data_IF_231629825764
#
_entry.id   IF_231629825764
#
_cell.length_a   1.000
_cell.length_b   1.000
_cell.length_c   1.000
_cell.angle_alpha   90.00
_cell.angle_beta   90.00
_cell.angle_gamma   90.00
#
_symmetry.space_group_name_H-M   'P 1'
#
loop_
_entity.id
_entity.type
_entity.pdbx_description
1 polymer ?
#
# COMPACT_ATOMS: atom_id res chain seq x y z
N UNK A 1 14.65 -38.43 28.68
CA UNK A 1 14.42 -37.23 28.94
C UNK A 1 15.44 -36.05 27.80
N UNK A 2 15.29 -35.94 26.52
CA UNK A 2 15.71 -35.55 25.72
C UNK A 2 15.35 -34.80 24.67
N UNK A 3 13.97 -34.23 24.63
CA UNK A 3 13.11 -33.96 23.38
C UNK A 3 12.74 -32.16 23.78
N UNK A 4 12.37 -31.40 25.22
CA UNK A 4 12.17 -30.51 25.58
C UNK A 4 13.06 -29.13 24.90
N UNK A 5 13.95 -29.36 24.69
CA UNK A 5 15.14 -28.05 24.99
C UNK A 5 15.43 -27.70 23.34
N UNK A 6 14.67 -28.07 22.46
CA UNK A 6 15.00 -28.08 21.27
C UNK A 6 13.73 -27.08 20.32
N UNK A 7 12.91 -27.13 21.48
CA UNK A 7 11.75 -26.03 20.89
C UNK A 7 12.11 -24.60 21.46
N UNK A 8 13.26 -24.35 21.96
CA UNK A 8 12.97 -22.73 22.53
C UNK A 8 14.13 -21.87 21.72
N UNK A 9 14.88 -22.67 20.78
CA UNK A 9 15.99 -22.28 20.22
C UNK A 9 15.84 -21.87 18.91
N UNK A 10 14.87 -21.46 18.05
CA UNK A 10 14.59 -21.33 16.84
C UNK A 10 13.56 -20.42 16.17
N UNK A 11 13.53 -19.26 16.86
CA UNK A 11 12.69 -17.72 16.57
C UNK A 11 13.52 -16.75 16.29
N UNK A 12 14.30 -16.50 15.71
CA UNK A 12 15.37 -15.49 14.64
C UNK A 12 13.62 -15.01 14.14
N UNK A 13 13.84 -13.61 14.14
CA UNK A 13 12.10 -13.12 13.62
C UNK A 13 12.13 -13.84 12.00
N UNK A 14 11.17 -14.32 12.01
CA UNK A 14 10.05 -15.10 10.63
C UNK A 14 10.50 -13.35 9.79
N UNK A 15 11.09 -13.85 8.66
CA UNK A 15 11.08 -12.60 7.40
C UNK A 15 9.37 -12.84 7.14
N UNK A 16 8.99 -13.91 6.94
CA UNK A 16 7.65 -14.19 6.77
C UNK A 16 6.47 -13.54 7.94
N UNK A 17 6.89 -13.62 8.71
CA UNK A 17 6.32 -12.85 10.22
C UNK A 17 6.50 -11.54 10.33
N UNK A 18 7.66 -10.71 9.95
CA UNK A 18 7.85 -9.50 9.49
C UNK A 18 6.86 -8.79 8.20
N UNK A 19 7.09 -9.46 7.19
CA UNK A 19 6.05 -9.10 6.00
C UNK A 19 4.47 -8.94 6.30
N UNK A 20 4.08 -9.94 7.37
CA UNK A 20 2.91 -10.17 7.61
C UNK A 20 2.57 -8.93 8.57
N UNK A 21 3.36 -8.49 9.03
CA UNK A 21 3.17 -7.35 10.01
C UNK A 21 3.48 -5.93 9.44
N UNK A 22 4.06 -5.96 8.34
CA UNK A 22 4.37 -4.62 7.61
C UNK A 22 3.36 -4.94 6.39
N UNK A 23 2.49 -5.96 6.01
CA UNK A 23 1.06 -5.61 5.11
C UNK A 23 0.00 -5.41 5.89
N UNK A 24 -0.24 -5.75 7.40
CA UNK A 24 -1.18 -5.41 7.75
C UNK A 24 -0.81 -3.75 8.61
N UNK A 25 0.34 -2.84 8.92
CA UNK A 25 0.57 -1.97 8.55
C UNK A 25 -0.11 -0.76 7.68
N UNK A 26 0.46 -1.34 6.31
CA UNK A 26 -0.16 -0.78 4.80
C UNK A 26 -1.29 -0.78 4.82
N UNK A 27 -2.13 -2.08 5.58
CA UNK A 27 -3.19 -2.02 5.20
C UNK A 27 -3.93 -0.75 6.34
N UNK A 28 -3.54 -0.69 7.40
CA UNK A 28 -3.93 0.29 8.23
C UNK A 28 -3.95 1.65 7.60
N UNK A 29 -3.24 2.28 7.14
CA UNK A 29 -2.63 3.23 6.27
C UNK A 29 -3.49 3.34 5.31
N UNK A 30 -3.68 2.00 4.27
CA UNK A 30 -4.35 2.64 2.95
C UNK A 30 -6.26 2.64 4.05
N UNK A 31 -6.90 1.75 4.63
CA UNK A 31 -7.79 2.21 5.31
C UNK A 31 -8.00 3.34 5.90
N UNK A 32 -7.24 3.93 6.15
CA UNK A 32 -6.92 5.38 6.83
C UNK A 32 -7.27 6.56 5.73
N UNK A 33 -6.31 6.48 4.77
CA UNK A 33 -6.69 7.26 3.38
C UNK A 33 -8.05 7.07 2.66
N UNK A 34 -8.53 5.44 2.60
CA UNK A 34 -9.85 5.40 1.64
C UNK A 34 -10.92 6.47 3.11
N UNK A 35 -10.87 6.14 4.43
CA UNK A 35 -11.47 6.70 5.17
C UNK A 35 -11.29 8.37 4.75
N UNK A 36 -10.48 8.82 4.48
CA UNK A 36 -10.29 10.62 4.37
C UNK A 36 -10.93 10.95 2.88
N UNK A 37 -10.64 9.89 1.90
CA UNK A 37 -11.35 9.99 0.60
C UNK A 37 -12.60 10.48 1.05
N UNK A 38 -13.44 9.55 1.72
CA UNK A 38 -14.93 8.99 2.11
C UNK A 38 -15.41 10.36 2.47
N UNK A 39 -14.69 10.68 3.82
CA UNK A 39 -15.07 12.26 4.47
C UNK A 39 -14.87 13.53 3.43
N UNK A 40 -13.88 13.41 2.49
CA UNK A 40 -14.21 14.37 1.49
C UNK A 40 -15.51 14.34 0.97
N UNK A 41 -15.66 12.82 -0.08
CA UNK A 41 -17.09 12.79 -0.78
C UNK A 41 -18.32 13.20 0.19
N UNK A 42 -18.26 13.30 1.27
CA UNK A 42 -19.82 13.23 2.31
C UNK A 42 -19.36 14.98 2.41
N UNK A 43 -18.27 15.72 2.49
CA UNK A 43 -18.29 16.98 2.24
C UNK A 43 -17.94 17.75 3.86
N UNK A 44 -16.85 16.28 4.91
CA UNK A 44 -16.45 16.59 5.99
C UNK A 44 -15.22 16.72 6.15
N UNK A 45 -14.72 16.94 5.04
CA UNK A 45 -13.67 17.55 4.65
C UNK A 45 -13.42 18.33 3.36
N UNK A 46 -13.00 19.70 3.06
CA UNK A 46 -12.65 20.56 2.05
C UNK A 46 -11.10 20.46 1.42
N UNK A 47 -11.01 20.27 0.05
CA UNK A 47 -9.93 20.21 -0.21
C UNK A 47 -9.62 21.29 -1.12
N UNK A 48 -8.54 21.51 -0.74
CA UNK A 48 -7.81 22.76 -1.55
C UNK A 48 -8.97 24.30 -1.14
N UNK A 49 -10.27 24.16 -0.50
CA UNK A 49 -10.99 24.78 -0.06
C UNK A 49 -12.22 24.86 -0.31
N UNK A 50 -12.78 24.24 -1.74
CA UNK A 50 -13.51 23.58 -2.26
C UNK A 50 -14.19 22.47 -1.62
N UNK A 51 -15.50 22.31 -1.31
CA UNK A 51 -16.11 21.30 -1.17
C UNK A 51 -15.95 20.39 -2.53
N UNK A 52 -16.38 18.87 -2.46
CA UNK A 52 -16.49 17.80 -3.56
C UNK A 52 -17.45 18.35 -4.41
N UNK A 53 -18.76 19.07 -3.90
CA UNK A 53 -19.64 19.57 -5.37
C UNK A 53 -19.01 20.38 -6.36
N UNK A 54 -18.27 21.58 -5.67
CA UNK A 54 -17.40 22.50 -6.34
C UNK A 54 -16.32 22.56 -7.40
N UNK A 55 -15.94 20.91 -6.82
CA UNK A 55 -14.29 20.81 -7.81
C UNK A 55 -15.02 20.31 -9.12
N UNK A 56 -13.84 20.58 -9.95
CA UNK A 56 -13.87 20.46 -11.66
C UNK A 56 -14.38 18.44 -11.43
N UNK A 57 -15.05 17.51 -12.48
CA UNK A 57 -15.32 16.66 -12.42
C UNK A 57 -14.56 15.93 -12.67
N UNK A 58 -13.09 16.48 -13.44
CA UNK A 58 -12.01 15.90 -13.44
C UNK A 58 -11.04 15.19 -11.89
N UNK A 59 -11.13 15.70 -10.78
CA UNK A 59 -11.10 16.09 -9.65
C UNK A 59 -11.91 15.03 -8.94
N UNK A 60 -13.31 14.90 -9.04
CA UNK A 60 -14.31 14.41 -8.31
C UNK A 60 -14.17 12.91 -9.06
N UNK A 61 -13.87 12.74 -10.15
CA UNK A 61 -13.86 11.13 -10.51
C UNK A 61 -12.40 10.63 -10.02
N UNK A 62 -10.94 11.10 -9.84
CA UNK A 62 -10.17 10.83 -8.96
C UNK A 62 -10.56 10.50 -7.49
N UNK A 63 -11.09 11.57 -6.76
CA UNK A 63 -11.40 11.28 -5.56
C UNK A 63 -12.13 10.03 -5.17
N UNK A 64 -13.26 9.84 -5.57
CA UNK A 64 -13.76 8.67 -6.07
C UNK A 64 -13.45 7.37 -6.38
N UNK A 65 -12.50 7.60 -7.04
CA UNK A 65 -11.14 5.95 -7.61
C UNK A 65 -10.57 5.92 -6.54
N UNK A 66 -9.84 6.80 -6.60
CA UNK A 66 -8.36 6.42 -5.15
C UNK A 66 -9.54 6.16 -4.01
N UNK A 67 -10.43 6.33 -3.26
CA UNK A 67 -11.66 6.38 -1.96
C UNK A 67 -11.84 4.82 -2.10
N UNK A 68 -12.59 4.23 -3.44
CA UNK A 68 -12.57 2.87 -3.30
C UNK A 68 -11.58 1.94 -3.70
N UNK A 69 -10.39 2.49 -4.09
CA UNK A 69 -9.42 1.27 -4.41
C UNK A 69 -8.38 1.33 -3.23
N UNK A 70 -8.25 2.36 -2.33
CA UNK A 70 -7.85 2.54 -0.58
C UNK A 70 -7.93 1.42 0.24
N UNK A 71 -9.68 1.36 0.11
CA UNK A 71 -10.43 0.69 1.03
C UNK A 71 -10.64 -0.66 0.15
N UNK A 72 -10.37 -1.17 -0.97
CA UNK A 72 -10.58 -2.54 -1.41
C UNK A 72 -8.88 -3.24 -1.31
N UNK A 73 -8.06 -2.22 -1.20
CA UNK A 73 -6.30 -2.43 -1.29
C UNK A 73 -5.91 -3.14 0.17
N UNK A 74 -6.61 -2.10 1.35
CA UNK A 74 -6.90 -1.93 2.60
C UNK A 74 -7.15 -3.78 2.92
N UNK A 75 -8.12 -3.93 2.73
CA UNK A 75 -9.25 -5.35 2.65
C UNK A 75 -7.76 -6.43 2.22
N UNK A 76 -8.06 -6.44 1.01
CA UNK A 76 -6.65 -7.33 0.68
C UNK A 76 -5.68 -7.46 1.20
N UNK A 77 -4.71 -6.53 1.81
CA UNK A 77 -3.65 -6.16 2.91
C UNK A 77 -4.24 -7.06 4.16
N UNK A 78 -4.87 -6.33 4.12
CA UNK A 78 -5.27 -6.87 6.25
C UNK A 78 -5.86 -8.54 5.88
N UNK A 79 -6.33 -9.17 4.65
CA UNK A 79 -6.68 -10.72 4.38
C UNK A 79 -4.95 -11.54 4.16
N UNK A 80 -3.94 -10.44 3.99
CA UNK A 80 -2.80 -11.17 3.35
C UNK A 80 -2.70 -12.02 2.05
N UNK A 81 -4.03 -11.42 0.96
CA UNK A 81 -4.47 -12.01 0.09
C UNK A 81 -3.66 -11.51 -1.31
N UNK A 82 -2.98 -12.69 -1.76
CA UNK A 82 -2.24 -12.03 -3.34
C UNK A 82 -2.90 -11.10 -4.37
N UNK A 83 -3.93 -10.64 -4.12
CA UNK A 83 -5.16 -10.10 -5.17
C UNK A 83 -4.92 -8.81 -3.90
N UNK A 84 -4.65 -8.27 -2.99
CA UNK A 84 -4.45 -7.07 -2.31
C UNK A 84 -3.17 -6.02 -2.39
N UNK A 85 -2.31 -6.81 -2.50
CA UNK A 85 -0.87 -6.60 -3.05
C UNK A 85 -1.04 -6.00 -4.33
N UNK A 86 -1.75 -6.71 -5.77
CA UNK A 86 -1.90 -6.12 -6.67
C UNK A 86 -2.84 -4.96 -6.56
N UNK A 87 -3.81 -4.24 -6.11
CA UNK A 87 -4.59 -3.54 -6.01
C UNK A 87 -3.74 -2.78 -5.33
N UNK A 88 -2.99 -2.76 -4.52
CA UNK A 88 -2.09 -2.07 -3.89
C UNK A 88 -0.88 -0.81 -5.15
N UNK A 89 -0.67 -1.80 -5.63
CA UNK A 89 0.55 -1.84 -6.50
C UNK A 89 -0.13 -0.72 -7.48
N UNK A 90 -1.34 -0.94 -8.21
CA UNK A 90 -2.23 -0.42 -9.61
C UNK A 90 -2.30 0.39 -8.73
N UNK A 91 -3.05 1.02 -7.84
CA UNK A 91 -3.17 2.48 -7.14
C UNK A 91 -1.97 3.04 -6.71
N UNK A 92 -0.80 2.75 -6.81
CA UNK A 92 0.10 3.54 -6.73
C UNK A 92 0.98 4.08 -7.96
N UNK A 93 0.64 2.92 -8.61
CA UNK A 93 1.11 3.19 -10.52
C UNK A 93 -0.03 4.46 -10.69
N UNK A 94 -1.69 4.10 -10.62
CA UNK A 94 -2.20 5.43 -10.55
C UNK A 94 -1.70 6.35 -10.32
N UNK A 95 -1.24 6.21 -8.67
CA UNK A 95 -0.73 8.04 -8.36
C UNK A 95 0.25 8.60 -8.86
N UNK A 96 1.25 7.64 -8.98
CA UNK A 96 2.47 8.26 -10.32
C UNK A 96 1.99 8.78 -11.59
N UNK A 97 1.08 8.26 -12.08
CA UNK A 97 0.67 8.55 -13.30
C UNK A 97 0.00 10.02 -13.34
N UNK A 98 -0.96 10.07 -12.21
CA UNK A 98 -1.52 11.10 -11.46
C UNK A 98 -0.65 12.34 -11.36
N UNK A 99 0.24 12.44 -11.04
CA UNK A 99 1.15 13.68 -10.65
C UNK A 99 2.32 13.58 -11.57
N UNK A 100 2.63 12.95 -12.46
CA UNK A 100 3.48 13.26 -13.38
C UNK A 100 2.67 13.74 -14.75
N UNK A 101 1.99 13.07 -15.80
CA UNK A 101 1.62 13.04 -16.99
C UNK A 101 0.70 14.13 -16.20
N UNK A 102 -0.17 14.21 -15.45
CA UNK A 102 -1.44 15.44 -15.27
C UNK A 102 -0.93 16.50 -13.81
N UNK A 103 0.07 16.90 -13.89
CA UNK A 103 0.59 17.75 -13.00
C UNK A 103 0.15 18.63 -12.87
N UNK A 104 -0.10 19.14 -14.17
CA UNK A 104 -0.83 20.44 -14.54
C UNK A 104 -2.45 20.42 -14.22
N UNK A 105 -3.25 19.41 -14.23
CA UNK A 105 -4.41 19.73 -14.06
C UNK A 105 -4.33 19.55 -12.12
N UNK A 106 -3.78 18.85 -11.75
CA UNK A 106 -3.95 17.77 -10.38
C UNK A 106 -3.13 19.07 -9.33
N UNK A 107 -1.86 19.76 -10.17
CA UNK A 107 -1.18 19.97 -9.01
C UNK A 107 0.06 19.50 -8.29
N UNK A 108 1.22 19.92 -7.90
CA UNK A 108 2.31 19.51 -7.83
C UNK A 108 2.65 19.52 -5.95
N UNK A 109 1.96 17.96 -5.73
CA UNK A 109 2.26 17.78 -3.74
C UNK A 109 3.23 16.55 -3.86
N UNK A 110 4.38 17.20 -3.98
CA UNK A 110 5.51 15.91 -4.04
C UNK A 110 5.11 15.47 -2.72
N UNK A 111 4.79 15.53 -1.60
CA UNK A 111 5.30 14.18 -0.28
C UNK A 111 3.90 12.98 -0.16
N UNK A 112 3.01 13.35 -0.83
CA UNK A 112 2.27 11.98 -0.64
C UNK A 112 2.83 11.25 -1.39
N UNK A 113 3.17 11.50 -2.37
CA UNK A 113 4.26 10.33 -4.21
C UNK A 113 5.23 10.31 -3.48
N UNK A 114 5.97 10.86 -2.71
CA UNK A 114 7.44 10.28 -2.47
C UNK A 114 7.17 9.08 -1.35
N UNK A 115 6.08 9.35 -0.54
CA UNK A 115 6.03 7.92 0.32
C UNK A 115 5.28 6.63 0.07
N UNK A 116 4.50 6.83 -0.86
CA UNK A 116 3.81 6.17 -1.44
C UNK A 116 5.02 5.19 -2.72
N UNK A 117 5.70 5.81 -3.27
CA UNK A 117 6.86 5.64 -4.25
C UNK A 117 7.76 4.74 -3.96
N UNK A 118 8.04 5.34 -2.41
CA UNK A 118 9.38 4.39 -1.21
C UNK A 118 8.63 3.35 -0.90
N UNK A 119 6.95 3.33 -0.35
CA UNK A 119 6.27 2.34 -0.10
C UNK A 119 6.53 0.87 -1.22
N UNK A 120 6.32 1.88 -2.53
CA UNK A 120 6.40 0.13 -3.99
C UNK A 120 7.58 0.39 -3.44
N UNK A 121 8.69 0.76 -3.69
CA UNK A 121 10.52 0.53 -3.53
C UNK A 121 10.74 -0.52 -2.59
N UNK A 122 10.32 -0.50 -1.65
CA UNK A 122 10.40 -1.60 -0.31
C UNK A 122 10.01 -2.71 -0.22
N UNK A 123 8.73 -2.51 -1.16
CA UNK A 123 7.78 -3.87 -1.86
C UNK A 123 8.71 -4.24 -2.68
N UNK A 124 9.31 -3.86 -3.43
CA UNK A 124 9.98 -4.45 -4.60
C UNK A 124 11.45 -5.34 -3.74
N UNK A 125 12.13 -4.49 -3.57
CA UNK A 125 13.17 -4.67 -2.54
C UNK A 125 13.11 -5.88 -1.44
N UNK A 126 11.84 -6.20 -0.58
CA UNK A 126 11.75 -7.28 -0.17
C UNK A 126 11.07 -8.37 -1.10
N UNK A 127 10.77 -7.80 -1.65
CA UNK A 127 10.07 -9.52 -2.76
C UNK A 127 11.46 -9.67 -4.10
N UNK A 128 12.12 -9.22 -4.34
CA UNK A 128 13.36 -9.50 -4.55
C UNK A 128 14.42 -10.27 -3.65
N UNK A 129 14.50 -9.92 -2.62
CA UNK A 129 15.07 -10.51 -1.55
C UNK A 129 15.00 -11.71 -0.87
N UNK A 130 13.83 -12.10 -1.15
CA UNK A 130 12.88 -13.23 -1.12
C UNK A 130 13.41 -14.08 -1.96
N UNK A 131 12.80 -14.02 -3.38
CA UNK A 131 13.38 -15.16 -4.26
C UNK A 131 14.57 -15.37 -4.53
N UNK A 132 15.52 -14.24 -4.05
CA UNK A 132 17.45 -14.44 -3.97
C UNK A 132 17.61 -15.75 -2.93
N UNK A 133 16.92 -15.70 -1.86
CA UNK A 133 17.19 -16.61 -0.63
C UNK A 133 16.89 -17.98 -0.94
N UNK A 134 15.43 -17.90 -2.11
CA UNK A 134 14.54 -19.11 -2.25
C UNK A 134 15.66 -19.59 -3.63
N UNK A 135 16.68 -19.02 -4.23
CA UNK A 135 17.30 -19.58 -5.32
C UNK A 135 18.35 -20.20 -4.73
N UNK A 136 19.47 -19.78 -3.43
CA UNK A 136 20.49 -20.11 -2.97
C UNK A 136 20.03 -21.70 -2.18
N UNK A 137 19.02 -22.09 -2.36
CA UNK A 137 18.70 -22.93 -1.81
C UNK A 137 18.82 -24.54 -2.89
N UNK A 138 18.52 -24.31 -3.62
CA UNK A 138 18.50 -25.35 -4.66
C UNK A 138 19.87 -25.86 -5.50
N UNK A 139 20.90 -25.01 -5.46
CA UNK A 139 21.91 -25.38 -5.97
C UNK A 139 22.91 -26.53 -5.01
N UNK A 140 22.72 -26.77 -4.06
CA UNK A 140 23.01 -27.78 -2.71
C UNK A 140 22.06 -29.12 -2.80
N UNK A 141 21.51 -29.32 -3.60
CA UNK A 141 21.02 -30.72 -4.29
C UNK A 141 21.08 -31.75 -5.00
#
# INVERSE_FOLDING_TARGET
MRTTFQHLVHKGPSFIGMLHVYLRLMALVMLGAGLIHWARILGADTWRGLMFQDMPTEWQSAVVFFAVLDLIAAIGLWLLASWGTVIWLFRSLCQVVMHTIFSDIFGRRPYEIAFYMGAIAVYLILLYLSERFSSDGQTQS
#
